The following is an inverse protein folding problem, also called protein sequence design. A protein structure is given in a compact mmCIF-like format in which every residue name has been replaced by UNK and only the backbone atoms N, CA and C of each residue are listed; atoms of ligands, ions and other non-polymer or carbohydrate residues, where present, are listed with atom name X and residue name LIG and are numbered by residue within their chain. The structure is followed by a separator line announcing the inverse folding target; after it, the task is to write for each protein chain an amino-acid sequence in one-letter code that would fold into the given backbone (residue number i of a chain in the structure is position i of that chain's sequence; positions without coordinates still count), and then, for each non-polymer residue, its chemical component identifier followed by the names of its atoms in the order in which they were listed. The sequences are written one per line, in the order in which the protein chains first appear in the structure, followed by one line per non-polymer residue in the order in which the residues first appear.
data_IF_741125632105
#
_entry.id   IF_741125632105
#
_cell.length_a   1.000
_cell.length_b   1.000
_cell.length_c   1.000
_cell.angle_alpha   90.00
_cell.angle_beta   90.00
_cell.angle_gamma   90.00
#
_symmetry.space_group_name_H-M   'P 1'
#
loop_
_entity.id
_entity.type
_entity.pdbx_description
1 polymer ?
#
# COMPACT_ATOMS: atom_id res chain seq x y z
N UNK A 1 1.54 -4.64 14.63
CA UNK A 1 0.54 -5.68 14.80
C UNK A 1 -1.05 -6.06 15.12
N UNK A 2 -1.59 -5.61 16.12
CA UNK A 2 -2.82 -5.69 16.32
C UNK A 2 -3.94 -4.88 15.65
N UNK A 3 -3.25 -3.57 15.02
CA UNK A 3 -3.94 -3.31 13.78
C UNK A 3 -3.47 -3.82 11.93
N UNK A 4 -3.12 -4.85 12.01
CA UNK A 4 -2.96 -5.61 10.56
C UNK A 4 -4.42 -6.43 10.41
N UNK A 5 -4.77 -6.23 9.25
CA UNK A 5 -6.38 -6.56 8.45
C UNK A 5 -6.92 -5.99 8.00
N UNK A 6 -6.32 -4.81 7.96
CA UNK A 6 -7.42 -3.68 7.47
C UNK A 6 -7.32 -3.80 5.56
N UNK A 7 -6.20 -4.11 5.18
CA UNK A 7 -6.13 -4.38 4.02
C UNK A 7 -6.28 -5.80 3.51
N UNK A 8 -6.99 -6.46 4.17
CA UNK A 8 -8.25 -7.99 3.63
C UNK A 8 -9.42 -7.48 3.30
N UNK A 9 -9.91 -6.27 3.65
CA UNK A 9 -10.94 -5.54 3.21
C UNK A 9 -11.12 -4.97 1.51
N UNK A 10 -9.95 -5.04 1.57
CA UNK A 10 -9.56 -3.97 0.24
C UNK A 10 -9.50 -5.28 -0.72
N UNK A 11 -8.57 -6.39 -0.61
CA UNK A 11 -8.77 -7.42 -1.29
C UNK A 11 -9.95 -8.33 -1.44
N UNK A 12 -11.18 -7.84 -0.81
CA UNK A 12 -12.45 -8.74 -0.78
C UNK A 12 -13.16 -7.59 -1.89
N UNK A 13 -12.92 -6.60 -2.60
CA UNK A 13 -13.41 -5.56 -3.09
C UNK A 13 -14.10 -6.18 -4.08
N UNK A 14 -13.72 -6.89 -4.71
CA UNK A 14 -14.29 -7.60 -6.00
C UNK A 14 -15.83 -7.86 -5.69
N UNK A 15 -16.33 -8.43 -4.59
CA UNK A 15 -17.58 -9.08 -4.03
C UNK A 15 -18.33 -7.78 -3.79
N UNK A 16 -17.90 -6.71 -3.55
CA UNK A 16 -18.31 -5.55 -3.07
C UNK A 16 -19.27 -4.49 -3.63
N UNK A 17 -20.52 -4.32 -3.29
CA UNK A 17 -21.72 -3.61 -4.43
C UNK A 17 -21.45 -1.91 -4.09
N UNK A 18 -20.31 -1.60 -5.10
CA UNK A 18 -19.88 -0.22 -5.77
C UNK A 18 -18.79 0.15 -4.34
N UNK A 19 -17.96 -0.63 -5.01
CA UNK A 19 -16.23 -0.76 -4.01
C UNK A 19 -15.69 0.53 -3.95
N UNK A 20 -15.86 1.44 -5.34
CA UNK A 20 -15.31 2.46 -5.06
C UNK A 20 -15.82 3.48 -3.71
N UNK A 21 -16.94 3.46 -3.17
CA UNK A 21 -17.29 4.11 -2.06
C UNK A 21 -17.18 3.07 -0.74
N UNK A 22 -17.61 1.48 -0.98
CA UNK A 22 -17.67 0.69 0.27
C UNK A 22 -16.42 0.84 0.69
N UNK A 23 -15.12 0.54 0.06
CA UNK A 23 -14.63 -0.45 0.41
C UNK A 23 -13.55 0.98 1.73
N UNK A 24 -13.37 2.36 1.02
CA UNK A 24 -12.90 3.69 1.88
C UNK A 24 -14.01 3.60 3.34
N UNK A 25 -14.93 3.56 3.18
CA UNK A 25 -15.83 3.63 4.31
C UNK A 25 -15.76 2.32 5.33
N UNK A 26 -15.72 0.86 4.85
CA UNK A 26 -15.12 -0.26 5.50
C UNK A 26 -14.40 0.24 6.07
N UNK A 27 -12.76 0.49 5.79
CA UNK A 27 -11.92 0.99 6.43
C UNK A 27 -11.71 1.81 7.33
N UNK A 28 -12.11 2.73 7.35
CA UNK A 28 -12.67 4.15 7.95
C UNK A 28 -13.22 3.26 9.20
N UNK A 29 -14.38 2.86 9.19
CA UNK A 29 -15.25 2.32 10.22
C UNK A 29 -14.46 1.60 11.09
N UNK A 30 -13.90 0.34 10.40
CA UNK A 30 -13.83 -0.66 10.82
C UNK A 30 -12.19 -0.42 11.72
N UNK A 31 -11.01 0.29 11.33
CA UNK A 31 -10.20 1.44 12.11
C UNK A 31 -10.50 1.78 12.62
N UNK A 32 -11.24 2.46 12.86
CA UNK A 32 -12.25 3.28 14.09
C UNK A 32 -12.37 2.74 15.52
N UNK A 33 -13.43 1.74 15.01
CA UNK A 33 -14.50 0.76 15.84
C UNK A 33 -12.90 0.55 16.65
N UNK A 34 -11.74 -0.89 15.78
CA UNK A 34 -10.61 -1.28 16.46
C UNK A 34 -10.18 -0.31 17.37
N UNK A 35 -9.73 1.05 16.73
CA UNK A 35 -8.67 2.04 17.65
C UNK A 35 -9.96 2.19 18.97
N UNK A 36 -10.93 2.74 18.80
CA UNK A 36 -11.88 2.83 19.88
C UNK A 36 -11.93 1.74 21.22
N UNK A 37 -12.31 0.51 20.71
CA UNK A 37 -12.05 -0.59 21.28
C UNK A 37 -10.38 -0.99 22.25
N UNK A 38 -9.60 -1.11 21.55
CA UNK A 38 -8.65 -1.56 22.11
C UNK A 38 -7.92 0.14 22.75
N UNK A 39 -8.34 1.40 22.92
CA UNK A 39 -8.30 2.60 23.55
C UNK A 39 -8.91 2.01 25.01
N UNK A 40 -10.23 1.67 24.71
CA UNK A 40 -11.39 0.98 26.06
C UNK A 40 -10.94 -0.08 26.73
N UNK A 41 -10.16 -0.75 25.84
CA UNK A 41 -9.95 -2.44 26.92
C UNK A 41 -8.66 -2.07 28.09
N UNK A 42 -7.85 -1.23 26.93
CA UNK A 42 -6.40 -0.65 27.66
C UNK A 42 -6.97 0.38 28.82
N UNK A 43 -7.64 1.01 28.65
CA UNK A 43 -8.14 1.99 29.80
C UNK A 43 -9.01 1.12 31.04
N UNK A 44 -9.79 0.29 30.47
CA UNK A 44 -10.75 -0.24 31.72
C UNK A 44 -9.41 -1.34 32.37
N UNK A 45 -8.76 -2.10 31.99
CA UNK A 45 -7.98 -2.83 31.98
C UNK A 45 -6.61 -2.59 33.14
N UNK A 46 -6.25 -1.27 32.98
CA UNK A 46 -5.07 -0.59 33.77
C UNK A 46 -6.01 -0.04 34.27
N UNK A 47 -7.42 0.88 34.52
CA UNK A 47 -7.82 0.81 35.99
C UNK A 47 -8.14 -0.22 36.80
N UNK A 48 -8.60 -1.22 36.57
CA UNK A 48 -9.08 -2.52 36.79
C UNK A 48 -7.77 -3.23 37.90
N UNK A 49 -6.62 -3.31 37.55
CA UNK A 49 -5.09 -4.03 37.97
C UNK A 49 -3.98 -3.05 37.54
N UNK A 50 -2.91 -2.93 38.65
CA UNK A 50 -1.73 -2.24 38.14
C UNK A 50 -1.05 -3.17 37.53
N UNK A 51 -0.86 -2.02 36.10
CA UNK A 51 -0.04 -2.46 34.93
C UNK A 51 0.95 -3.52 35.06
N UNK A 52 1.85 -3.08 36.13
CA UNK A 52 3.13 -3.66 36.39
C UNK A 52 2.83 -5.61 36.80
N UNK A 53 1.34 -5.89 37.05
CA UNK A 53 1.11 -7.08 37.84
C UNK A 53 0.55 -8.12 36.83
N UNK A 54 0.09 -7.71 35.30
CA UNK A 54 -0.64 -8.07 34.26
C UNK A 54 0.23 -9.52 34.00
N UNK A 55 -0.56 -10.52 33.79
CA UNK A 55 0.59 -11.43 33.11
C UNK A 55 0.59 -11.03 31.37
N UNK A 56 1.26 -11.21 30.58
CA UNK A 56 1.84 -10.81 29.53
C UNK A 56 0.95 -11.86 28.38
N UNK A 57 0.85 -13.33 29.40
CA UNK A 57 -0.03 -13.92 27.69
C UNK A 57 -1.10 -14.24 27.84
N UNK A 58 -1.74 -13.65 29.67
CA UNK A 58 -3.41 -14.27 30.09
C UNK A 58 -3.86 -12.21 29.69
N UNK A 59 -3.51 -11.60 30.11
CA UNK A 59 -3.94 -9.96 30.79
C UNK A 59 -5.55 -9.84 30.76
N UNK A 60 -6.41 -10.29 30.12
CA UNK A 60 -7.44 -9.55 30.29
C UNK A 60 -7.93 -10.81 31.44
N UNK A 61 -8.22 -11.66 30.83
CA UNK A 61 -8.88 -12.95 31.20
C UNK A 61 -8.11 -12.97 32.85
N UNK A 62 -7.46 -13.06 33.42
CA UNK A 62 -6.53 -12.54 34.47
C UNK A 62 -6.88 -11.58 35.45
N UNK A 63 -7.11 -10.51 34.53
CA UNK A 63 -7.20 -9.51 35.92
C UNK A 63 -9.05 -9.38 35.97
N UNK A 64 -10.02 -9.97 35.54
CA UNK A 64 -11.40 -10.52 35.75
C UNK A 64 -11.52 -11.25 36.92
N UNK A 65 -10.36 -12.37 37.18
CA UNK A 65 -10.32 -13.73 38.01
C UNK A 65 -9.82 -13.08 39.57
N UNK A 66 -8.42 -12.39 39.57
CA UNK A 66 -8.01 -11.77 40.30
C UNK A 66 -9.79 -10.27 40.95
N UNK A 67 -10.19 -9.84 40.75
CA UNK A 67 -11.12 -8.99 41.00
C UNK A 67 -12.34 -10.00 41.36
N UNK A 68 -12.25 -11.13 41.40
CA UNK A 68 -12.98 -11.99 41.99
C UNK A 68 -14.51 -12.36 40.75
N UNK A 69 -14.41 -11.89 39.37
CA UNK A 69 -15.35 -11.96 38.62
C UNK A 69 -15.26 -12.88 37.82
N UNK A 70 -14.88 -14.67 38.39
CA UNK A 70 -14.56 -15.75 37.40
C UNK A 70 -15.20 -15.74 36.50
N UNK A 71 -16.44 -15.88 36.52
CA UNK A 71 -17.52 -15.85 35.10
C UNK A 71 -17.07 -15.21 34.20
N UNK A 72 -16.89 -14.09 33.92
CA UNK A 72 -16.57 -13.19 33.60
C UNK A 72 -15.33 -13.15 32.78
N UNK A 73 -14.39 -13.69 33.67
CA UNK A 73 -12.79 -14.30 32.86
C UNK A 73 -12.91 -15.73 32.07
N UNK A 74 -13.71 -16.52 32.89
CA UNK A 74 -14.55 -17.91 31.74
C UNK A 74 -14.60 -17.21 30.06
N UNK A 75 -15.87 -16.09 30.31
CA UNK A 75 -16.67 -15.55 29.20
C UNK A 75 -15.41 -15.05 27.91
N UNK A 76 -14.90 -14.04 29.07
CA UNK A 76 -13.43 -13.54 28.20
C UNK A 76 -12.57 -14.86 27.16
N UNK A 77 -11.91 -15.25 28.36
CA UNK A 77 -11.10 -16.62 27.63
C UNK A 77 -11.92 -17.11 26.52
N UNK A 78 -13.14 -17.96 26.67
CA UNK A 78 -13.95 -19.19 25.89
C UNK A 78 -13.98 -17.54 24.66
N UNK A 79 -14.41 -16.67 24.79
CA UNK A 79 -14.29 -15.85 23.77
C UNK A 79 -12.68 -15.69 22.92
N UNK A 80 -11.88 -15.36 23.66
CA UNK A 80 -10.61 -14.92 23.16
C UNK A 80 -10.21 -16.43 22.55
N UNK A 81 -10.49 -17.61 22.52
CA UNK A 81 -9.93 -18.85 22.08
C UNK A 81 -11.02 -18.88 20.91
N UNK A 82 -12.27 -18.89 20.38
CA UNK A 82 -13.49 -18.71 19.65
C UNK A 82 -12.86 -17.86 18.34
N UNK A 83 -12.44 -16.48 18.72
CA UNK A 83 -11.95 -15.57 18.12
C UNK A 83 -10.64 -15.56 17.26
N UNK A 84 -9.79 -16.32 18.21
CA UNK A 84 -8.06 -16.77 17.47
C UNK A 84 -8.81 -18.03 16.77
N UNK A 85 -9.34 -19.00 17.16
CA UNK A 85 -9.73 -19.97 15.83
C UNK A 85 -10.36 -19.40 14.13
N UNK A 86 -11.01 -18.97 14.58
CA UNK A 86 -11.61 -17.80 13.28
C UNK A 86 -10.94 -17.20 12.39
N UNK A 87 -9.65 -16.41 13.08
CA UNK A 87 -9.15 -15.91 12.57
C UNK A 87 -7.57 -16.95 11.76
N UNK A 88 -7.58 -17.88 12.52
CA UNK A 88 -6.31 -18.64 11.81
C UNK A 88 -7.15 -19.62 10.87
N UNK A 89 -8.43 -20.23 11.02
CA UNK A 89 -9.41 -20.46 10.15
C UNK A 89 -9.33 -19.71 8.56
N UNK A 90 -9.45 -18.82 8.71
CA UNK A 90 -9.82 -17.19 7.72
C UNK A 90 -8.07 -17.32 7.07
N UNK A 91 -7.19 -17.27 7.69
CA UNK A 91 -5.70 -17.06 7.22
C UNK A 91 -5.49 -18.18 6.23
N UNK A 92 -5.50 -19.65 6.84
CA UNK A 92 -5.85 -21.09 6.89
C UNK A 92 -6.29 -21.06 5.03
N UNK A 93 -7.43 -20.23 4.75
CA UNK A 93 -8.05 -20.09 3.73
C UNK A 93 -8.25 -19.43 2.77
N UNK A 94 -7.09 -18.00 3.11
CA UNK A 94 -6.73 -16.81 2.47
C UNK A 94 -5.61 -16.80 1.77
N UNK A 95 -4.55 -17.47 2.59
CA UNK A 95 -3.12 -17.70 1.78
C UNK A 95 -3.04 -18.42 0.85
N UNK A 96 -3.64 -19.73 0.55
CA UNK A 96 -3.17 -20.27 -0.59
C UNK A 96 -3.88 -19.40 -1.87
N UNK A 97 -5.21 -18.80 -1.89
CA UNK A 97 -5.76 -18.51 -2.82
C UNK A 97 -4.69 -17.35 -3.93
N UNK A 98 -4.30 -16.52 -2.29
CA UNK A 98 -3.46 -15.92 -3.33
C UNK A 98 -2.04 -16.23 -3.87
N UNK A 99 -1.59 -17.35 -3.25
CA UNK A 99 -0.48 -18.28 -3.70
C UNK A 99 -0.83 -19.22 -4.82
N UNK A 100 -2.04 -19.55 -5.15
CA UNK A 100 -2.76 -20.03 -6.42
C UNK A 100 -2.43 -19.07 -7.49
N UNK A 101 -3.11 -17.60 -6.87
CA UNK A 101 -3.28 -16.46 -8.29
C UNK A 101 -1.74 -16.82 -8.54
N UNK A 102 -0.92 -15.98 -7.79
CA UNK A 102 0.59 -15.71 -8.13
C UNK A 102 1.11 -17.28 -8.97
N UNK A 103 0.90 -18.07 -8.44
CA UNK A 103 1.08 -19.59 -9.35
C UNK A 103 0.42 -19.70 -10.85
N UNK A 104 -0.96 -18.89 -11.62
CA UNK A 104 -1.22 -18.68 -12.44
C UNK A 104 -0.54 -18.08 -13.16
N UNK A 105 -0.55 -16.69 -12.30
CA UNK A 105 0.75 -15.42 -13.20
C UNK A 105 1.96 -15.88 -13.33
N UNK A 106 2.00 -17.06 -13.03
CA UNK A 106 3.94 -17.57 -13.19
C UNK A 106 4.48 -16.73 -12.46
N UNK A 107 4.52 -16.31 -11.34
CA UNK A 107 5.16 -15.87 -10.42
C UNK A 107 5.64 -16.56 -9.29
N UNK A 108 5.07 -17.87 -9.11
CA UNK A 108 4.89 -19.17 -8.32
C UNK A 108 4.57 -19.94 -8.48
N UNK A 109 5.30 -21.29 -7.86
CA UNK A 109 5.38 -22.36 -8.23
C UNK A 109 4.06 -23.07 -9.15
N UNK A 110 4.18 -23.74 -10.49
CA UNK A 110 2.77 -24.20 -10.79
C UNK A 110 2.11 -25.27 -10.32
N UNK A 111 2.75 -26.14 -9.26
CA UNK A 111 2.39 -27.13 -8.33
C UNK A 111 1.57 -26.43 -7.72
N UNK A 112 1.48 -25.23 -7.27
CA UNK A 112 0.36 -24.62 -6.36
C UNK A 112 -1.16 -24.43 -7.19
N UNK A 113 -0.57 -23.99 -8.81
CA UNK A 113 -2.21 -23.57 -9.41
C UNK A 113 -3.00 -24.86 -9.64
N UNK A 114 -2.49 -25.97 -9.01
CA UNK A 114 -3.58 -27.07 -8.93
C UNK A 114 -4.42 -27.37 -8.08
N UNK A 115 -5.65 -27.06 -8.74
CA UNK A 115 -7.43 -27.23 -7.93
C UNK A 115 -7.84 -28.20 -7.79
N UNK A 116 -9.11 -28.46 -6.38
CA UNK A 116 -8.95 -30.07 -6.44
C UNK A 116 -10.38 -30.30 -7.38
N UNK A 117 -10.45 -30.91 -8.20
CA UNK A 117 -11.89 -30.98 -8.94
C UNK A 117 -13.22 -30.60 -8.38
N UNK A 118 -13.23 -31.24 -7.28
CA UNK A 118 -15.13 -31.56 -6.30
C UNK A 118 -14.58 -30.56 -5.67
N UNK A 119 -13.57 -29.94 -4.71
CA UNK A 119 -14.08 -28.82 -4.03
C UNK A 119 -13.51 -27.10 -4.21
N UNK A 120 -12.93 -27.05 -5.77
CA UNK A 120 -12.35 -26.07 -6.49
C UNK A 120 -11.36 -25.47 -5.21
N UNK A 121 -10.84 -25.92 -4.51
CA UNK A 121 -10.03 -25.60 -3.49
C UNK A 121 -8.39 -25.49 -3.99
N UNK A 122 -7.34 -24.75 -3.53
CA UNK A 122 -6.04 -25.43 -3.61
C UNK A 122 -5.31 -25.90 -2.54
N UNK A 123 -5.93 -27.51 -2.36
CA UNK A 123 -5.57 -28.22 -1.29
C UNK A 123 -3.65 -28.49 -0.75
N UNK A 124 -2.89 -28.30 -1.87
CA UNK A 124 -1.91 -28.91 -2.02
C UNK A 124 -1.30 -27.43 -1.29
N UNK A 125 -1.90 -26.40 -1.71
CA UNK A 125 -1.27 -25.36 -0.50
C UNK A 125 -1.66 -24.95 0.86
N UNK A 126 -2.90 -25.62 0.99
CA UNK A 126 -3.25 -25.45 1.92
C UNK A 126 -2.40 -26.20 3.10
N UNK A 127 -1.91 -27.84 2.40
CA UNK A 127 -1.55 -28.71 3.42
C UNK A 127 -0.18 -28.03 3.61
N UNK A 128 0.88 -27.73 2.48
CA UNK A 128 1.96 -27.02 2.43
C UNK A 128 2.20 -25.75 3.31
N UNK A 129 1.43 -25.01 3.46
CA UNK A 129 1.42 -23.64 4.06
C UNK A 129 0.90 -24.13 5.51
N UNK A 130 0.07 -24.43 5.72
CA UNK A 130 -0.14 -25.70 6.94
C UNK A 130 0.62 -26.17 7.53
N UNK A 131 1.51 -26.58 7.09
CA UNK A 131 2.32 -27.52 7.91
C UNK A 131 3.77 -26.49 8.11
N UNK A 132 3.84 -25.46 7.02
CA UNK A 132 4.93 -24.72 7.53
C UNK A 132 4.82 -23.85 8.43
N UNK A 133 3.20 -23.31 8.55
CA UNK A 133 3.02 -22.45 9.69
C UNK A 133 2.84 -23.28 11.17
N UNK A 134 2.67 -24.92 11.24
CA UNK A 134 2.67 -25.10 12.27
C UNK A 134 4.05 -25.34 12.68
N UNK A 135 4.82 -25.38 11.48
CA UNK A 135 6.43 -25.80 11.78
C UNK A 135 7.49 -24.62 12.72
N UNK A 136 6.44 -23.20 11.75
CA UNK A 136 7.02 -21.80 12.35
C UNK A 136 6.65 -21.48 13.52
N UNK A 137 5.27 -22.03 13.84
CA UNK A 137 4.68 -21.72 15.18
C UNK A 137 5.62 -22.82 16.46
N UNK A 138 6.30 -23.93 16.12
CA UNK A 138 6.54 -24.52 16.88
C UNK A 138 8.30 -24.21 17.45
N UNK A 139 8.86 -23.23 16.09
CA UNK A 139 10.25 -23.18 16.33
C UNK A 139 10.53 -21.52 16.36
N UNK A 140 9.46 -20.80 16.43
CA UNK A 140 9.92 -19.40 16.77
C UNK A 140 8.67 -18.91 17.61
N UNK A 141 9.27 -18.17 18.62
CA UNK A 141 8.37 -17.46 19.76
C UNK A 141 7.89 -16.12 19.34
N UNK A 142 6.66 -16.25 19.81
CA UNK A 142 5.24 -15.09 20.13
C UNK A 142 6.10 -13.77 19.12
N UNK A 143 6.83 -13.30 20.12
CA UNK A 143 7.27 -12.22 19.84
C UNK A 143 8.43 -11.95 18.75
N UNK A 144 9.11 -12.90 18.22
CA UNK A 144 9.74 -13.50 17.27
C UNK A 144 8.98 -12.91 15.77
N UNK A 145 7.71 -13.66 16.21
CA UNK A 145 6.37 -13.78 14.76
C UNK A 145 6.01 -12.48 14.34
N UNK A 146 5.81 -11.87 16.14
CA UNK A 146 5.32 -10.35 16.01
C UNK A 146 6.15 -9.11 15.40
N UNK A 147 7.36 -9.61 15.46
CA UNK A 147 8.38 -8.78 14.80
C UNK A 147 8.59 -8.90 13.30
N UNK A 148 8.34 -10.41 12.72
CA UNK A 148 8.75 -10.36 11.25
C UNK A 148 7.56 -10.33 10.41
N UNK A 149 6.29 -10.24 11.35
CA UNK A 149 4.90 -9.55 10.51
C UNK A 149 5.09 -8.21 10.29
N UNK A 150 5.75 -7.65 12.05
CA UNK A 150 5.50 -6.13 11.31
C UNK A 150 6.51 -5.55 10.71
N UNK A 151 8.03 -6.20 10.35
CA UNK A 151 8.60 -5.34 9.53
C UNK A 151 8.03 -5.95 7.96
N UNK A 152 7.73 -6.89 7.73
CA UNK A 152 7.26 -7.36 6.08
C UNK A 152 5.81 -6.17 5.91
N UNK A 153 4.79 -5.94 7.09
CA UNK A 153 3.50 -4.74 6.79
C UNK A 153 4.46 -3.80 6.42
N UNK A 154 5.45 -3.11 7.47
CA UNK A 154 5.87 -1.49 7.52
C UNK A 154 6.70 -1.76 6.08
N UNK A 155 7.07 -2.65 5.37
CA UNK A 155 7.73 -2.14 3.87
C UNK A 155 6.56 -2.03 3.20
N UNK A 156 5.42 -3.59 3.27
CA UNK A 156 4.46 -3.34 2.14
C UNK A 156 3.83 -1.61 2.30
N UNK A 157 3.62 -1.29 3.27
CA UNK A 157 2.85 -0.09 3.41
C UNK A 157 3.67 1.10 3.03
N UNK A 158 4.99 1.37 3.53
CA UNK A 158 6.20 2.09 2.95
C UNK A 158 5.99 1.82 0.62
N UNK A 159 5.59 0.56 0.73
CA UNK A 159 5.73 0.76 -1.18
C UNK A 159 4.63 1.28 -1.34
N UNK A 160 3.28 0.51 -0.76
CA UNK A 160 2.17 1.17 -1.06
C UNK A 160 2.15 2.34 -1.07
N UNK A 161 2.82 3.30 -0.26
CA UNK A 161 2.64 4.82 -0.07
C UNK A 161 3.61 5.62 -1.09
N UNK A 162 4.87 4.98 -1.72
CA UNK A 162 5.56 5.13 -2.69
C UNK A 162 4.89 4.63 -3.87
N UNK A 163 4.33 4.03 -4.60
CA UNK A 163 3.40 3.54 -5.42
C UNK A 163 2.40 4.58 -5.80
N UNK A 164 1.68 4.88 -4.70
CA UNK A 164 0.56 5.78 -4.74
C UNK A 164 0.91 7.48 -5.31
N UNK A 165 2.32 7.87 -5.06
CA UNK A 165 2.38 9.24 -5.26
C UNK A 165 3.30 8.80 -6.96
N UNK A 166 4.10 7.75 -7.42
CA UNK A 166 4.50 7.47 -8.38
C UNK A 166 3.43 7.49 -9.39
N UNK A 167 2.33 6.50 -9.15
CA UNK A 167 1.03 6.16 -10.44
C UNK A 167 -0.08 8.03 -10.57
N UNK A 168 0.16 8.90 -9.67
CA UNK A 168 -0.65 9.88 -9.18
C UNK A 168 0.30 11.13 -10.67
N UNK A 169 1.41 10.85 -10.75
CA UNK A 169 2.46 11.50 -11.32
C UNK A 169 2.71 10.97 -13.04
N UNK A 170 2.53 9.94 -13.03
CA UNK A 170 2.86 8.97 -14.05
C UNK A 170 1.28 8.91 -14.71
N UNK A 171 1.95 9.20 -15.96
CA UNK A 171 0.09 9.72 -17.34
C UNK A 171 -0.04 8.05 -17.36
N UNK A 172 -1.45 7.83 -17.51
CA UNK A 172 -1.86 6.53 -17.25
C UNK A 172 -1.55 6.65 -18.76
N UNK A 173 -0.77 5.49 -19.39
CA UNK A 173 -1.16 5.14 -21.12
C UNK A 173 -2.44 4.58 -20.95
N UNK A 174 -3.38 5.22 -21.75
CA UNK A 174 -4.67 4.94 -22.00
C UNK A 174 -4.06 4.15 -23.28
N UNK A 175 -3.89 2.81 -23.58
CA UNK A 175 -3.77 1.93 -24.82
C UNK A 175 -5.44 2.46 -25.51
N UNK A 176 -5.26 3.48 -25.96
CA UNK A 176 -6.38 3.14 -27.01
C UNK A 176 -5.92 2.58 -28.08
N UNK A 177 -7.25 1.11 -27.52
CA UNK A 177 -7.21 0.29 -28.54
C UNK A 177 -7.56 1.16 -30.48
N UNK A 178 -6.82 0.76 -31.27
CA UNK A 178 -6.36 1.31 -32.46
C UNK A 178 -7.53 1.34 -32.98
N UNK A 179 -7.97 2.67 -33.61
CA UNK A 179 -8.95 2.40 -34.62
C UNK A 179 -8.72 2.18 -35.63
N UNK A 180 -9.53 1.04 -36.14
CA UNK A 180 -9.12 0.61 -37.57
C UNK A 180 -9.33 1.50 -38.28
N UNK A 181 -8.17 1.82 -38.90
CA UNK A 181 -8.10 3.26 -40.00
C UNK A 181 -8.66 3.23 -41.15
N UNK A 182 -9.77 4.11 -40.84
CA UNK A 182 -10.70 4.65 -41.75
C UNK A 182 -10.15 4.49 -43.08
N UNK A 183 -10.69 3.57 -43.68
CA UNK A 183 -10.53 3.31 -45.29
C UNK A 183 -10.25 4.17 -45.67
N UNK A 184 -8.97 4.47 -46.88
CA UNK A 184 -9.45 5.73 -47.71
C UNK A 184 -10.33 5.01 -48.67
N UNK A 185 -11.18 5.81 -48.82
CA UNK A 185 -12.12 5.69 -50.08
C UNK A 185 -10.88 5.79 -51.52
N UNK A 186 -11.25 5.10 -52.48
CA UNK A 186 -10.74 4.67 -53.77
C UNK A 186 -11.11 5.73 -54.62
N UNK A 187 -10.34 6.17 -55.52
CA UNK A 187 -10.83 7.55 -56.28
C UNK A 187 -11.81 6.53 -57.23
N UNK A 188 -13.30 7.20 -57.33
CA UNK A 188 -14.48 7.66 -58.47
C UNK A 188 -14.16 8.32 -59.23
N UNK A 189 -14.28 8.38 -60.66
CA UNK A 189 -14.62 9.29 -61.75
C UNK A 189 -15.48 10.34 -61.13
N UNK A 190 -15.41 11.35 -61.91
CA UNK A 190 -16.08 12.60 -62.00
C UNK A 190 -17.37 12.35 -62.68
N UNK A 191 -18.43 13.34 -62.14
CA UNK A 191 -19.48 13.56 -63.40
C UNK A 191 -20.36 14.30 -62.59
N UNK A 192 -20.45 15.78 -62.72
CA UNK A 192 -21.42 16.76 -62.94
C UNK A 192 -22.28 17.12 -61.79
N UNK A 193 -22.72 18.76 -61.65
CA UNK A 193 -23.18 19.38 -61.04
C UNK A 193 -24.69 19.35 -60.13
N UNK A 194 -25.35 19.46 -58.70
CA UNK A 194 -26.38 20.50 -58.88
C UNK A 194 -26.71 20.35 -57.54
N UNK A 195 -27.11 22.01 -57.17
CA UNK A 195 -26.82 22.50 -55.96
C UNK A 195 -28.73 21.76 -54.93
N UNK A 196 -28.69 21.78 -53.36
CA UNK A 196 -29.48 21.78 -52.93
C UNK A 196 -28.70 21.81 -51.21
N UNK A 197 -29.38 23.09 -50.85
CA UNK A 197 -28.87 23.66 -49.45
C UNK A 197 -28.62 22.29 -47.99
N UNK A 198 -27.52 21.76 -47.84
CA UNK A 198 -27.42 21.83 -46.19
C UNK A 198 -27.54 22.60 -45.26
N UNK A 199 -29.12 21.81 -44.36
CA UNK A 199 -29.06 22.44 -43.39
C UNK A 199 -28.06 21.83 -42.37
N UNK A 200 -27.15 22.57 -41.74
CA UNK A 200 -26.38 22.06 -40.93
C UNK A 200 -26.94 21.51 -39.50
N UNK A 201 -27.23 20.53 -39.06
CA UNK A 201 -27.66 20.03 -37.94
C UNK A 201 -26.36 19.53 -36.92
N UNK A 202 -26.08 20.50 -36.33
CA UNK A 202 -24.52 20.38 -35.54
C UNK A 202 -25.10 19.49 -34.25
N UNK A 203 -24.86 17.99 -34.79
CA UNK A 203 -25.31 17.02 -33.40
C UNK A 203 -24.43 17.52 -31.99
N UNK A 204 -26.05 17.86 -31.38
CA UNK A 204 -25.23 17.90 -29.47
C UNK A 204 -24.28 17.29 -29.18
N UNK A 205 -23.98 16.04 -29.78
CA UNK A 205 -22.63 14.75 -29.48
C UNK A 205 -21.53 15.62 -30.03
N UNK A 206 -21.26 16.15 -30.91
CA UNK A 206 -20.08 16.54 -32.02
C UNK A 206 -19.93 18.18 -30.91
N UNK A 207 -21.10 18.59 -30.35
CA UNK A 207 -20.29 19.75 -29.29
C UNK A 207 -19.72 19.02 -28.05
N UNK A 208 -20.47 18.22 -27.54
CA UNK A 208 -19.96 17.26 -26.13
C UNK A 208 -18.62 16.58 -26.44
N UNK A 209 -18.55 16.29 -27.78
CA UNK A 209 -17.19 15.76 -27.95
C UNK A 209 -16.04 16.47 -27.81
N UNK A 210 -16.57 18.17 -28.79
CA UNK A 210 -15.58 19.05 -28.56
C UNK A 210 -14.99 19.84 -26.97
N UNK A 211 -16.44 19.34 -26.57
CA UNK A 211 -16.21 20.39 -25.13
C UNK A 211 -15.58 19.63 -24.38
N UNK A 212 -15.22 18.66 -24.42
CA UNK A 212 -14.73 17.27 -23.72
C UNK A 212 -13.58 17.62 -24.03
N UNK A 213 -13.22 17.52 -25.49
CA UNK A 213 -11.84 17.60 -26.23
C UNK A 213 -11.33 19.02 -26.19
N UNK A 214 -11.77 19.91 -25.76
CA UNK A 214 -11.49 21.57 -25.64
C UNK A 214 -11.17 21.15 -23.95
N UNK A 215 -11.67 20.82 -23.37
CA UNK A 215 -11.41 20.64 -21.61
C UNK A 215 -9.90 19.86 -21.48
N UNK A 216 -9.84 18.20 -22.39
CA UNK A 216 -8.68 17.69 -22.33
C UNK A 216 -7.68 18.56 -22.94
N UNK A 217 -7.30 19.92 -23.86
CA UNK A 217 -6.60 20.17 -23.92
C UNK A 217 -6.42 21.43 -23.15
N UNK A 218 -7.12 22.05 -22.75
CA UNK A 218 -7.05 22.60 -21.33
C UNK A 218 -6.00 22.16 -19.97
N UNK A 219 -6.62 20.87 -19.68
CA UNK A 219 -5.51 20.10 -19.00
C UNK A 219 -4.23 19.95 -19.57
N UNK A 220 -3.41 20.97 -18.47
CA UNK A 220 -1.77 20.50 -18.92
C UNK A 220 -1.39 18.80 -18.75
N UNK A 221 -0.85 18.64 -19.12
CA UNK A 221 -0.27 16.44 -19.16
C UNK A 221 0.00 16.87 -17.93
N UNK A 222 -0.20 15.39 -17.04
CA UNK A 222 0.31 14.95 -16.14
C UNK A 222 1.51 14.41 -15.74
N UNK A 223 2.33 15.03 -14.63
CA UNK A 223 3.56 14.76 -14.61
C UNK A 223 4.58 16.25 -14.94
N UNK A 224 4.13 17.15 -15.40
CA UNK A 224 4.20 18.52 -15.97
C UNK A 224 4.51 19.81 -15.13
N UNK A 225 5.35 20.54 -14.90
CA UNK A 225 5.67 21.55 -13.97
C UNK A 225 4.16 22.33 -13.85
N UNK A 226 4.29 23.09 -12.74
CA UNK A 226 2.49 23.77 -12.76
C UNK A 226 3.21 25.22 -13.14
N UNK A 227 2.54 25.86 -14.14
CA UNK A 227 2.40 27.20 -14.24
C UNK A 227 3.65 28.59 -13.66
N UNK A 228 2.85 28.17 -11.93
CA UNK A 228 3.20 29.35 -11.38
C UNK A 228 4.80 28.85 -11.01
N UNK A 229 5.37 27.58 -11.23
CA UNK A 229 7.06 27.65 -10.49
C UNK A 229 7.71 27.39 -11.90
N UNK A 230 6.97 26.98 -13.13
CA UNK A 230 7.63 27.54 -14.62
C UNK A 230 8.93 28.33 -14.85
N UNK A 231 8.74 29.60 -14.02
CA UNK A 231 10.12 30.65 -14.00
C UNK A 231 11.36 30.15 -13.45
N UNK A 232 10.60 29.22 -12.61
CA UNK A 232 11.75 29.29 -11.33
C UNK A 232 12.65 27.82 -11.67
N UNK A 233 11.54 26.75 -12.31
CA UNK A 233 12.22 25.70 -12.59
C UNK A 233 12.66 25.22 -13.87
N UNK A 234 13.25 26.35 -14.68
CA UNK A 234 13.11 26.13 -16.05
C UNK A 234 13.80 24.57 -16.48
N UNK A 235 15.33 24.49 -15.77
CA UNK A 235 16.37 23.63 -15.84
C UNK A 235 15.41 21.80 -15.77
N UNK A 236 14.78 22.11 -15.15
CA UNK A 236 13.84 20.40 -15.14
C UNK A 236 12.82 20.33 -16.37
N UNK A 237 12.80 21.48 -16.94
CA UNK A 237 11.69 21.28 -17.93
C UNK A 237 12.20 20.64 -19.35
N UNK A 238 13.96 20.34 -19.64
CA UNK A 238 14.44 19.38 -20.27
C UNK A 238 14.55 18.11 -19.69
N UNK A 239 13.31 17.54 -18.91
CA UNK A 239 13.72 16.26 -18.57
C UNK A 239 12.20 15.47 -18.85
N UNK A 240 12.03 14.59 -18.92
CA UNK A 240 10.88 13.79 -19.74
C UNK A 240 9.63 13.76 -18.67
N UNK A 241 8.65 14.06 -18.73
CA UNK A 241 7.22 14.08 -17.55
C UNK A 241 7.35 13.03 -17.04
N UNK A 242 7.48 13.27 -15.33
CA UNK A 242 7.26 11.72 -14.73
C UNK A 242 8.88 11.35 -14.40
N UNK A 243 9.65 11.07 -14.82
CA UNK A 243 11.19 11.07 -14.35
C UNK A 243 11.65 11.52 -13.16
N UNK A 244 11.55 13.41 -13.46
CA UNK A 244 11.27 13.88 -12.47
C UNK A 244 10.64 13.87 -10.83
N UNK A 245 9.80 13.49 -11.09
CA UNK A 245 9.13 12.52 -9.89
C UNK A 245 8.99 11.32 -9.70
N UNK A 246 9.75 10.35 -10.33
CA UNK A 246 10.05 9.49 -10.05
C UNK A 246 11.28 9.45 -9.07
N UNK A 247 12.65 10.33 -9.62
CA UNK A 247 13.90 10.68 -8.38
C UNK A 247 13.48 11.38 -7.47
N UNK A 248 12.59 12.45 -7.51
CA UNK A 248 12.19 13.42 -6.42
C UNK A 248 11.49 11.88 -5.43
N UNK A 249 10.60 10.96 -5.51
CA UNK A 249 10.18 9.91 -4.94
C UNK A 249 11.48 8.68 -4.19
N UNK A 250 12.49 8.66 -5.14
CA UNK A 250 13.35 7.73 -5.03
C UNK A 250 14.33 8.99 -3.70
N UNK A 251 14.96 10.06 -4.24
CA UNK A 251 15.24 11.06 -2.98
C UNK A 251 14.65 11.61 -1.77
N UNK A 252 13.19 11.55 -1.99
CA UNK A 252 12.35 11.72 -0.70
C UNK A 252 12.92 10.55 0.18
N UNK A 253 13.02 9.29 -0.61
CA UNK A 253 12.64 7.79 0.57
C UNK A 253 14.04 7.81 1.16
N UNK A 254 15.51 8.10 0.13
CA UNK A 254 16.54 7.83 0.73
C UNK A 254 16.48 8.75 1.73
N UNK A 255 15.83 10.06 1.88
CA UNK A 255 16.32 11.58 2.53
C UNK A 255 15.64 10.71 4.11
N UNK A 256 14.26 10.51 3.65
CA UNK A 256 13.49 9.72 5.10
C UNK A 256 14.23 8.57 5.89
N UNK A 257 14.90 7.49 5.22
CA UNK A 257 15.80 6.84 5.50
C UNK A 257 17.11 7.22 6.39
N UNK A 258 18.01 8.33 5.97
CA UNK A 258 18.78 8.91 6.55
C UNK A 258 18.56 9.58 7.63
N UNK A 259 17.33 10.40 7.51
CA UNK A 259 16.65 11.34 8.29
C UNK A 259 16.18 10.82 9.46
N UNK A 260 15.90 9.10 9.61
CA UNK A 260 15.49 8.45 10.53
C UNK A 260 16.41 7.53 11.17
N UNK A 261 17.41 7.55 10.52
CA UNK A 261 18.13 6.99 10.88
C UNK A 261 19.32 7.82 11.50
N UNK A 262 19.49 8.61 11.17
CA UNK A 262 19.94 9.75 12.20
C UNK A 262 19.17 10.28 13.57
N UNK A 263 17.52 10.31 13.63
CA UNK A 263 17.53 10.34 14.72
C UNK A 263 17.26 9.33 15.94
N UNK A 264 17.25 8.07 14.78
CA UNK A 264 17.40 6.70 16.32
C UNK A 264 18.84 6.39 16.57
N UNK A 265 19.77 6.37 15.44
CA UNK A 265 21.23 5.94 16.10
C UNK A 265 22.20 7.29 16.19
N UNK A 266 22.13 8.20 15.86
CA UNK A 266 22.53 9.29 16.06
C UNK A 266 22.95 10.07 17.80
N UNK A 267 22.12 9.61 18.38
CA UNK A 267 22.72 10.04 19.82
C UNK A 267 23.20 8.56 20.58
N UNK A 268 23.11 7.83 20.54
CA UNK A 268 23.34 6.35 21.11
C UNK A 268 24.77 5.74 20.93
N UNK A 269 24.87 5.65 19.45
CA UNK A 269 26.07 4.72 18.79
C UNK A 269 27.02 5.85 18.05
N UNK A 270 26.52 6.82 17.50
CA UNK A 270 27.55 7.74 16.51
C UNK A 270 28.22 8.85 17.75
N UNK A 271 28.45 9.12 18.75
CA UNK A 271 29.12 9.99 20.15
C UNK A 271 28.98 11.36 19.00
N UNK A 272 28.50 11.80 17.67
CA UNK A 272 28.33 12.92 17.21
C UNK A 272 28.45 14.02 18.14
N UNK A 273 29.60 15.00 17.46
CA UNK A 273 29.32 16.47 18.33
C UNK A 273 27.89 17.11 17.91
N UNK A 274 27.38 17.41 18.62
CA UNK A 274 26.64 18.08 18.66
C UNK A 274 26.15 18.70 17.52
N UNK A 275 26.91 20.08 17.08
CA UNK A 275 26.68 20.31 16.23
C UNK A 275 26.91 19.77 14.74
N UNK A 276 27.50 18.62 14.37
CA UNK A 276 27.68 17.48 12.79
C UNK A 276 26.62 16.85 13.06
N UNK A 277 25.30 16.46 14.33
CA UNK A 277 24.36 16.02 14.59
C UNK A 277 23.39 16.90 13.86
N UNK A 278 23.33 17.82 14.39
CA UNK A 278 22.48 19.09 13.71
C UNK A 278 21.98 19.47 12.37
N UNK A 279 23.64 19.49 12.26
CA UNK A 279 23.55 19.85 10.54
C UNK A 279 23.03 18.81 9.33
N UNK A 280 23.92 17.62 9.83
CA UNK A 280 23.52 16.07 9.29
C UNK A 280 21.83 16.22 9.20
N UNK A 281 21.16 16.40 10.51
CA UNK A 281 19.72 16.34 10.49
C UNK A 281 18.99 17.50 9.97
N UNK A 282 19.81 18.72 9.67
CA UNK A 282 19.14 19.94 8.81
C UNK A 282 18.98 19.54 7.30
N UNK A 283 20.43 18.87 7.34
CA UNK A 283 20.56 18.79 5.63
C UNK A 283 19.42 17.61 5.17
N UNK A 284 19.27 16.77 5.73
CA UNK A 284 18.10 15.94 4.96
C UNK A 284 17.00 15.86 5.09
N UNK A 285 16.75 16.79 6.37
CA UNK A 285 14.86 17.59 6.51
C UNK A 285 15.38 18.31 5.58
N UNK A 286 15.71 18.99 5.12
CA UNK A 286 15.93 20.14 3.79
C UNK A 286 15.20 19.48 2.36
N UNK A 287 16.66 18.04 2.43
CA UNK A 287 16.45 17.31 1.22
C UNK A 287 14.62 16.50 0.86
N UNK A 288 14.42 16.52 2.18
CA UNK A 288 13.11 15.96 2.40
C UNK A 288 12.10 16.76 2.13
N UNK A 289 12.39 17.82 2.61
CA UNK A 289 11.06 19.20 2.15
C UNK A 289 11.51 19.84 0.53
N UNK A 290 12.89 19.64 0.16
CA UNK A 290 12.46 20.04 -1.10
C UNK A 290 11.97 18.78 -1.99
N UNK A 291 12.21 17.69 -2.17
CA UNK A 291 11.58 16.70 -2.48
C UNK A 291 9.81 16.55 -2.50
N UNK A 292 9.75 16.92 -1.38
CA UNK A 292 8.01 17.28 -0.99
C UNK A 292 7.76 18.42 -2.12
N UNK A 293 8.18 19.27 -1.29
CA UNK A 293 8.12 20.74 -2.70
C UNK A 293 7.86 20.19 -3.91
N UNK A 294 9.24 20.11 -4.65
CA UNK A 294 9.40 19.45 -6.08
C UNK A 294 8.29 18.78 -6.68
N UNK A 295 7.65 17.70 -5.40
CA UNK A 295 6.74 16.80 -6.01
C UNK A 295 5.05 17.52 -6.06
N UNK A 296 4.91 18.53 -5.49
CA UNK A 296 3.88 19.83 -4.77
C UNK A 296 4.09 20.22 -6.18
N UNK A 297 4.76 20.83 -6.93
CA UNK A 297 5.37 21.62 -7.78
C UNK A 297 4.55 21.15 -8.86
N UNK A 298 4.61 19.78 -9.06
CA UNK A 298 4.48 19.18 -10.58
C UNK A 298 2.35 18.97 -10.76
N UNK A 299 2.38 18.89 -11.48
CA UNK A 299 0.41 19.05 -11.96
C UNK A 299 0.08 17.03 -11.34
N UNK A 300 -0.95 17.11 -10.65
CA UNK A 300 -1.11 15.96 -10.36
C UNK A 300 -2.22 15.56 -11.18
N UNK A 301 -2.42 14.47 -11.34
CA UNK A 301 -3.58 13.50 -12.02
C UNK A 301 -4.70 13.40 -11.06
N UNK A 302 -5.70 14.59 -11.61
CA UNK A 302 -7.28 14.36 -11.33
C UNK A 302 -7.90 13.87 -12.11
N UNK A 303 -7.67 12.39 -11.83
CA UNK A 303 -8.98 11.46 -12.09
C UNK A 303 -10.32 11.59 -11.29
N UNK A 304 -11.64 11.87 -11.97
CA UNK A 304 -12.70 12.01 -11.62
C UNK A 304 -13.26 10.90 -10.83
N UNK A 305 -13.01 9.73 -11.47
CA UNK A 305 -13.40 8.39 -11.08
C UNK A 305 -13.15 7.26 -10.13
N UNK A 306 -12.34 7.51 -8.92
CA UNK A 306 -11.29 7.01 -8.12
C UNK A 306 -11.24 7.60 -6.83
N UNK A 307 -11.65 6.81 -5.61
CA UNK A 307 -11.39 8.09 -4.26
C UNK A 307 -10.36 8.44 -4.00
N UNK A 308 -9.85 9.84 -4.18
CA UNK A 308 -8.71 10.44 -3.82
C UNK A 308 -8.38 10.70 -2.47
N UNK A 309 -7.21 10.51 -1.79
CA UNK A 309 -6.58 10.36 -0.39
C UNK A 309 -6.57 11.60 -0.17
N UNK A 310 -7.15 12.56 0.70
CA UNK A 310 -7.14 13.90 0.97
C UNK A 310 -5.45 13.77 1.16
N UNK A 311 -4.77 15.43 0.74
CA UNK A 311 -3.70 16.11 1.19
C UNK A 311 -2.50 14.99 0.48
N UNK A 312 -2.76 14.87 -1.06
CA UNK A 312 -1.21 13.76 -1.51
C UNK A 312 -0.67 15.64 -1.99
N UNK A 313 0.59 15.53 -1.72
CA UNK A 313 1.34 14.24 -1.44
C UNK A 313 1.42 14.21 -0.11
N UNK A 314 1.13 15.19 0.61
CA UNK A 314 1.63 15.18 2.67
C UNK A 314 1.04 13.63 2.59
N UNK A 315 0.13 13.06 2.48
CA UNK A 315 -0.18 12.13 3.44
C UNK A 315 0.45 10.39 3.26
N UNK A 316 0.83 10.45 1.94
CA UNK A 316 1.60 9.49 1.60
C UNK A 316 2.96 9.46 2.17
N UNK A 317 3.41 10.71 2.06
CA UNK A 317 5.38 11.29 2.60
C UNK A 317 5.22 10.93 4.57
N UNK A 318 4.14 11.44 4.85
CA UNK A 318 4.03 11.17 6.30
C UNK A 318 4.12 9.76 6.68
N UNK A 319 3.16 8.93 5.94
CA UNK A 319 3.17 7.53 6.30
C UNK A 319 4.70 6.62 6.17
N UNK A 320 6.01 7.45 5.01
CA UNK A 320 6.63 6.56 4.28
C UNK A 320 7.63 7.12 5.92
N UNK A 321 7.85 8.45 6.27
CA UNK A 321 8.06 8.70 7.57
C UNK A 321 8.26 7.66 8.73
N UNK A 322 6.61 7.35 9.15
CA UNK A 322 6.13 6.92 10.16
C UNK A 322 6.45 5.37 9.93
N UNK A 323 6.93 4.74 9.04
CA UNK A 323 6.83 3.40 8.94
C UNK A 323 8.50 3.04 9.06
N UNK A 324 9.18 3.62 8.07
CA UNK A 324 10.77 3.57 8.11
C UNK A 324 11.10 4.06 9.84
N UNK A 325 10.76 4.85 10.45
CA UNK A 325 10.93 5.64 11.56
C UNK A 325 10.43 3.94 12.65
N UNK A 326 9.63 3.27 12.55
CA UNK A 326 8.99 1.91 13.44
C UNK A 326 9.95 0.65 12.95
N UNK A 327 10.79 1.22 11.85
CA UNK A 327 11.14 -0.10 11.15
C UNK A 327 12.30 0.15 11.90
N UNK A 328 13.06 0.94 12.56
CA UNK A 328 14.43 1.39 12.79
C UNK A 328 13.88 1.30 14.80
N UNK A 329 13.28 1.26 15.04
CA UNK A 329 13.13 0.50 16.42
C UNK A 329 12.91 -0.75 16.72
N UNK A 330 12.73 -1.40 15.61
CA UNK A 330 12.72 -3.03 15.54
C UNK A 330 14.40 -3.19 16.09
N UNK A 331 14.20 -4.52 16.72
CA UNK A 331 15.49 -5.07 16.94
C UNK A 331 16.69 -5.34 15.48
N UNK A 332 18.06 -5.10 16.25
CA UNK A 332 18.86 -5.68 15.25
C UNK A 332 18.60 -6.96 14.76
N UNK A 333 18.41 -7.81 15.71
CA UNK A 333 18.08 -9.55 15.00
C UNK A 333 16.78 -9.29 14.24
N UNK A 334 15.94 -8.67 14.47
CA UNK A 334 14.93 -8.59 13.26
C UNK A 334 15.62 -8.67 12.06
N UNK A 335 16.00 -7.52 11.97
CA UNK A 335 16.57 -7.15 10.58
C UNK A 335 17.69 -8.48 10.06
N UNK A 336 18.27 -8.57 10.56
CA UNK A 336 19.37 -9.95 10.28
C UNK A 336 18.69 -11.14 10.07
N UNK A 337 17.79 -11.50 11.10
CA UNK A 337 16.83 -12.38 10.45
C UNK A 337 16.10 -12.36 9.02
N UNK A 338 15.41 -11.19 8.68
CA UNK A 338 14.50 -10.75 7.94
C UNK A 338 15.42 -11.11 6.19
N UNK A 339 16.64 -10.19 6.64
CA UNK A 339 17.75 -10.09 5.18
C UNK A 339 17.75 -11.88 4.97
N UNK A 340 17.97 -12.44 6.11
CA UNK A 340 18.51 -14.17 5.72
C UNK A 340 16.75 -14.72 4.88
N UNK A 341 16.19 -14.57 5.26
CA UNK A 341 14.81 -15.14 4.41
C UNK A 341 14.46 -14.58 3.41
N UNK A 342 14.57 -12.99 3.14
CA UNK A 342 15.07 -12.51 1.38
C UNK A 342 15.61 -13.47 1.10
N UNK A 343 16.96 -13.66 1.43
CA UNK A 343 17.59 -14.09 0.27
C UNK A 343 17.51 -15.48 0.14
N UNK A 344 16.73 -16.35 1.22
CA UNK A 344 16.13 -17.63 0.98
C UNK A 344 15.24 -17.71 -0.12
N UNK A 345 14.38 -16.96 0.05
CA UNK A 345 13.19 -16.13 -1.01
C UNK A 345 13.78 -16.10 -2.69
N UNK A 346 14.72 -15.19 -2.51
CA UNK A 346 15.47 -14.67 -3.70
C UNK A 346 16.23 -16.18 -4.32
N UNK A 347 16.71 -17.23 -3.61
CA UNK A 347 17.07 -18.01 -4.02
C UNK A 347 16.28 -19.41 -4.35
N UNK A 348 14.80 -19.14 -3.41
CA UNK A 348 14.36 -20.11 -4.41
C UNK A 348 13.21 -19.76 -5.63
N UNK A 349 12.98 -18.18 -5.75
CA UNK A 349 12.81 -17.58 -6.96
C UNK A 349 13.69 -17.78 -7.79
N UNK A 350 14.77 -17.58 -7.97
CA UNK A 350 16.35 -17.48 -9.11
C UNK A 350 16.12 -18.97 -9.41
N UNK A 351 15.68 -19.97 -8.98
CA UNK A 351 15.64 -21.34 -9.47
C UNK A 351 14.57 -21.49 -11.03
N UNK A 352 13.66 -20.77 -10.33
CA UNK A 352 12.72 -20.77 -12.03
C UNK A 352 13.14 -19.85 -12.89
N UNK A 353 14.25 -19.27 -12.82
CA UNK A 353 14.94 -18.64 -14.17
C UNK A 353 15.76 -20.07 -15.45
N UNK A 354 15.88 -20.91 -14.85
CA UNK A 354 16.45 -22.00 -14.98
C UNK A 354 16.11 -22.89 -15.74
N UNK A 355 14.82 -23.41 -15.95
CA UNK A 355 13.92 -24.08 -16.15
C UNK A 355 12.88 -24.16 -17.18
#
# INVERSE_FOLDING_TARGET
YAFVGFDVIAASSEEARNPQRAVPRAIAFSLGLATGAYILVSMVLTLMVPWYTLDPDSALADAFYRRGYSWAGFLVAAGSICAMNTVLLSNLFSLPRIVYAMAEDGLFFQVFSRVHPRTQVPVIGIVVFGVLMALLALVFDLEALVQFLSIGTLLAYTFVAASIIVLRFQQQKVDVPAQPAARRPAPEPSEGPAAGELKEYESFSDKLQLVDRDKSKEQREPGQLKASFEPYLEFLSDFYPGEVVTVAVVTMMVSAICLCSILVFGNTHLHLPTWSYSLLLVLFSLGFLLSLLLIWAHEQQRSTQTFQIPLVPLSPALSIVLNIYLMLKLSYMTWLRFTIWLIIGESFSGGKNSW
#
